data_IF_454532765095
#
_entry.id   IF_454532765095
#
_cell.length_a   1.000
_cell.length_b   1.000
_cell.length_c   1.000
_cell.angle_alpha   90.00
_cell.angle_beta   90.00
_cell.angle_gamma   90.00
#
_symmetry.space_group_name_H-M   'P 1'
#
loop_
_entity.id
_entity.type
_entity.pdbx_description
1 polymer ?
#
# COMPACT_ATOMS: atom_id res chain seq x y z
N UNK A 1 7.71 38.21 15.47
CA UNK A 1 6.49 37.26 14.80
C UNK A 1 7.63 35.80 14.76
N UNK A 2 6.93 34.92 14.81
CA UNK A 2 7.10 33.82 14.97
C UNK A 2 7.46 33.13 13.70
N UNK A 3 8.95 32.58 13.42
CA UNK A 3 9.11 32.56 12.09
C UNK A 3 8.39 30.51 11.66
N UNK A 4 7.94 30.79 10.61
CA UNK A 4 7.63 28.87 9.90
C UNK A 4 8.84 27.80 10.76
N UNK A 5 8.55 27.26 11.34
CA UNK A 5 9.32 25.94 11.30
C UNK A 5 9.74 25.41 10.16
N UNK A 6 10.86 25.46 10.20
CA UNK A 6 11.36 24.10 9.11
C UNK A 6 11.70 22.49 9.62
N UNK A 7 10.62 21.53 9.03
CA UNK A 7 11.14 19.73 8.72
C UNK A 7 11.98 20.00 7.64
N UNK A 8 12.76 18.87 8.01
CA UNK A 8 13.71 18.19 7.43
C UNK A 8 13.62 17.15 5.99
N UNK A 9 12.82 16.70 7.05
CA UNK A 9 12.31 15.15 6.30
C UNK A 9 11.18 15.70 6.06
N UNK A 10 10.56 16.45 6.08
CA UNK A 10 9.13 16.76 5.34
C UNK A 10 9.35 18.33 4.55
N UNK A 11 10.12 18.91 3.69
CA UNK A 11 10.57 20.64 3.52
C UNK A 11 9.49 21.11 3.04
N UNK A 12 9.05 20.03 2.35
CA UNK A 12 7.52 21.34 1.66
C UNK A 12 5.91 20.78 2.20
N UNK A 13 6.11 20.38 3.80
CA UNK A 13 4.77 19.82 3.91
C UNK A 13 3.53 18.48 3.63
N UNK A 14 4.33 18.04 2.82
CA UNK A 14 3.37 16.74 2.16
C UNK A 14 2.43 16.39 2.93
N UNK A 15 3.08 15.93 4.37
CA UNK A 15 1.79 15.93 5.44
C UNK A 15 0.50 16.28 5.33
N UNK A 16 0.64 18.31 5.14
CA UNK A 16 0.02 19.39 5.42
C UNK A 16 -0.81 19.15 4.08
N UNK A 17 -0.06 18.47 2.90
CA UNK A 17 -1.07 18.34 1.50
C UNK A 17 -2.23 17.65 1.31
N UNK A 18 -1.98 16.18 2.39
CA UNK A 18 -2.61 15.17 1.95
C UNK A 18 -4.52 15.41 3.30
N UNK A 19 -5.18 14.42 2.48
CA UNK A 19 -6.47 14.38 3.11
C UNK A 19 -5.90 14.07 4.31
N UNK A 20 -7.56 13.73 5.58
CA UNK A 20 -7.02 13.02 6.68
C UNK A 20 -6.81 11.38 6.23
N UNK A 21 -7.94 10.71 5.56
CA UNK A 21 -8.12 9.72 4.90
C UNK A 21 -6.53 9.18 4.14
N UNK A 22 -5.75 9.74 3.67
CA UNK A 22 -4.63 9.38 3.05
C UNK A 22 -3.02 9.34 3.76
N UNK A 23 -3.54 10.12 5.17
CA UNK A 23 -2.97 10.64 5.96
C UNK A 23 -3.13 9.11 7.29
N UNK A 24 -4.36 8.66 7.18
CA UNK A 24 -4.80 7.25 8.18
C UNK A 24 -4.53 6.49 7.35
N UNK A 25 -4.33 6.24 5.62
CA UNK A 25 -3.93 4.71 5.13
C UNK A 25 -2.33 4.75 5.07
N UNK A 26 -1.63 5.84 5.05
CA UNK A 26 -0.40 5.97 4.98
C UNK A 26 0.68 5.26 6.24
N UNK A 27 -0.40 5.94 7.82
CA UNK A 27 -0.42 5.56 8.95
C UNK A 27 -0.22 3.87 9.11
N UNK A 28 -1.73 3.62 8.27
CA UNK A 28 -2.19 1.86 8.41
C UNK A 28 -0.55 1.35 7.70
N UNK A 29 -0.36 1.98 6.08
CA UNK A 29 0.36 0.99 5.98
C UNK A 29 2.05 1.21 6.38
N UNK A 30 2.07 2.21 7.19
CA UNK A 30 3.56 2.00 7.49
C UNK A 30 3.69 0.97 9.18
N UNK A 31 2.41 1.68 10.05
CA UNK A 31 2.47 0.22 10.71
C UNK A 31 2.71 -1.29 10.85
N UNK A 32 1.89 -1.80 9.93
CA UNK A 32 1.98 -3.48 8.98
C UNK A 32 3.63 -3.21 8.56
N UNK A 33 4.24 -2.27 7.88
CA UNK A 33 5.42 -2.68 7.52
C UNK A 33 6.73 -2.59 8.53
N UNK A 34 6.44 -1.95 9.37
CA UNK A 34 7.15 -1.98 10.25
C UNK A 34 6.98 -2.72 11.70
N UNK A 35 5.92 -3.58 11.54
CA UNK A 35 5.37 -4.32 12.59
C UNK A 35 5.65 -5.86 12.07
N UNK A 36 5.19 -5.96 10.74
CA UNK A 36 5.70 -7.32 10.17
C UNK A 36 6.32 -7.13 9.05
N UNK A 37 6.54 -6.70 8.02
CA UNK A 37 7.02 -6.92 7.21
C UNK A 37 9.18 -6.52 7.35
N UNK A 38 9.36 -5.53 8.53
CA UNK A 38 10.54 -5.24 8.59
C UNK A 38 11.32 -6.15 9.50
N UNK A 39 10.79 -7.20 10.23
CA UNK A 39 11.08 -8.29 11.14
C UNK A 39 11.69 -9.39 10.41
N UNK A 40 10.56 -9.46 8.73
CA UNK A 40 11.31 -10.63 8.31
C UNK A 40 12.00 -10.77 7.09
N UNK A 41 12.65 -9.31 6.78
CA UNK A 41 13.28 -8.62 5.42
C UNK A 41 14.69 -9.58 5.65
N UNK A 42 15.31 -9.32 6.40
CA UNK A 42 16.77 -9.84 6.53
C UNK A 42 16.83 -11.37 6.16
N UNK A 43 16.59 -11.95 6.81
CA UNK A 43 15.99 -13.62 6.40
C UNK A 43 15.54 -14.17 5.23
N UNK A 44 13.87 -13.37 4.81
CA UNK A 44 13.63 -13.68 3.42
C UNK A 44 14.42 -13.35 2.37
N UNK A 45 15.37 -12.35 2.02
CA UNK A 45 16.15 -11.79 1.35
C UNK A 45 17.56 -12.69 1.16
N UNK A 46 17.72 -12.85 2.57
CA UNK A 46 19.26 -13.67 2.44
C UNK A 46 18.97 -14.76 1.79
N UNK A 47 18.00 -15.75 2.06
CA UNK A 47 17.43 -17.28 1.94
C UNK A 47 16.42 -16.84 0.45
N UNK A 48 16.37 -16.27 -0.01
CA UNK A 48 15.31 -16.34 -1.75
C UNK A 48 14.19 -16.71 -0.92
N UNK A 49 13.47 -16.47 0.32
CA UNK A 49 12.02 -16.53 0.56
C UNK A 49 11.10 -15.89 0.60
N UNK A 50 9.87 -15.75 0.23
CA UNK A 50 8.68 -15.09 0.79
C UNK A 50 7.47 -15.45 1.77
N UNK A 51 7.30 -15.33 2.42
CA UNK A 51 5.98 -15.64 3.34
C UNK A 51 4.41 -15.64 2.56
N UNK A 52 4.15 -16.45 1.96
CA UNK A 52 2.83 -16.42 1.58
C UNK A 52 1.47 -15.67 2.16
N UNK A 53 1.73 -15.85 3.15
CA UNK A 53 0.79 -15.16 4.57
C UNK A 53 0.57 -13.51 4.48
N UNK A 54 2.03 -12.66 3.88
CA UNK A 54 1.72 -11.83 3.55
C UNK A 54 0.93 -10.91 2.20
N UNK A 55 0.12 -11.90 1.78
CA UNK A 55 -0.68 -11.12 0.68
C UNK A 55 -2.33 -11.51 1.49
N UNK A 56 -2.25 -12.19 2.80
CA UNK A 56 -3.74 -11.96 3.35
C UNK A 56 -3.49 -11.36 4.38
N UNK A 57 -2.33 -10.91 4.84
CA UNK A 57 -2.45 -9.54 5.72
C UNK A 57 -2.57 -8.46 5.36
N UNK A 58 -2.11 -8.18 3.74
CA UNK A 58 -2.12 -6.82 3.27
C UNK A 58 -3.80 -6.80 2.84
N UNK A 59 -4.12 -7.50 2.36
CA UNK A 59 -5.86 -8.17 1.93
C UNK A 59 -6.44 -7.26 3.09
N UNK A 60 -6.39 -8.29 4.58
CA UNK A 60 -6.95 -7.94 5.78
C UNK A 60 -7.02 -5.84 5.88
N UNK A 61 -5.84 -5.56 5.31
CA UNK A 61 -5.80 -4.20 6.03
C UNK A 61 -6.06 -3.31 4.64
N UNK A 62 -7.15 -4.07 3.93
CA UNK A 62 -7.25 -3.18 2.31
C UNK A 62 -6.05 -2.53 1.73
N UNK A 63 -4.68 -3.08 1.42
CA UNK A 63 -3.49 -2.81 1.09
C UNK A 63 -3.39 -3.06 -0.68
N UNK A 64 -4.22 -4.06 -0.52
CA UNK A 64 -4.37 -4.80 -2.07
C UNK A 64 -5.89 -4.13 -2.78
N UNK A 65 -5.24 -4.31 -3.95
CA UNK A 65 -6.12 -3.41 -4.71
C UNK A 65 -6.61 -2.03 -3.97
N UNK A 66 -5.98 -1.11 -3.78
CA UNK A 66 -6.73 0.26 -3.13
C UNK A 66 -7.44 0.90 -4.06
N UNK A 67 -7.46 1.24 -5.52
CA UNK A 67 -8.06 1.56 -5.98
C UNK A 67 -10.14 0.40 -6.61
N UNK A 68 -9.90 -0.57 -6.45
CA UNK A 68 -10.55 -1.17 -6.42
C UNK A 68 -12.39 -0.63 -5.89
N UNK A 69 -13.46 -0.73 -6.34
CA UNK A 69 -14.59 -0.56 -5.71
C UNK A 69 -14.95 -1.61 -4.22
N UNK A 70 -15.46 -0.53 -3.78
CA UNK A 70 -16.04 -1.37 -2.51
C UNK A 70 -17.11 -2.95 -2.70
N UNK A 71 -17.67 -2.52 -3.64
CA UNK A 71 -18.91 -3.73 -4.63
C UNK A 71 -17.96 -4.84 -4.70
N UNK A 72 -16.35 -4.55 -5.05
CA UNK A 72 -16.10 -5.99 -5.53
C UNK A 72 -14.62 -6.51 -4.47
N UNK A 73 -15.03 -6.10 -3.12
CA UNK A 73 -14.10 -5.83 -1.82
C UNK A 73 -12.68 -5.35 -1.72
N UNK A 74 -13.04 -4.17 -2.93
CA UNK A 74 -12.09 -3.29 -2.64
C UNK A 74 -11.60 -2.04 -1.61
N UNK A 75 -10.90 -1.43 -1.02
CA UNK A 75 -11.48 0.15 0.02
C UNK A 75 -11.70 1.22 -0.74
N UNK A 76 -11.36 0.82 -1.93
CA UNK A 76 -12.43 2.16 -2.87
C UNK A 76 -10.95 3.82 -2.67
N UNK A 77 -10.42 3.82 -2.87
CA UNK A 77 -9.17 4.43 -2.58
C UNK A 77 -8.73 5.42 -3.82
N UNK A 78 -8.31 6.40 -3.59
CA UNK A 78 -7.87 7.01 -4.60
C UNK A 78 -6.07 6.72 -5.07
N UNK A 79 -5.74 7.48 -6.03
CA UNK A 79 -4.49 6.79 -6.68
C UNK A 79 -3.35 7.42 -5.81
N UNK A 80 -3.24 8.45 -5.00
CA UNK A 80 -2.52 9.28 -3.84
C UNK A 80 -2.24 8.29 -3.19
N UNK A 81 -3.21 8.10 -2.22
CA UNK A 81 -3.20 6.95 -1.09
C UNK A 81 -2.92 5.21 -1.71
N UNK A 82 -3.21 4.90 -3.11
CA UNK A 82 -2.09 3.61 -3.78
C UNK A 82 -0.72 4.36 -3.30
N UNK A 83 -0.65 5.18 -3.62
CA UNK A 83 0.76 5.85 -3.94
C UNK A 83 1.53 5.77 -2.28
N UNK A 84 1.01 6.35 -1.24
CA UNK A 84 1.46 6.15 0.04
C UNK A 84 1.58 4.81 0.20
N UNK A 85 0.50 4.11 0.16
CA UNK A 85 1.11 2.86 0.65
C UNK A 85 2.27 2.10 -0.05
N UNK A 86 2.35 2.35 -1.39
CA UNK A 86 3.27 1.83 -2.09
C UNK A 86 4.94 2.60 -1.15
N UNK A 87 5.07 3.83 -1.43
CA UNK A 87 6.09 4.68 -0.22
C UNK A 87 6.13 3.45 1.05
N UNK A 88 5.38 3.58 1.40
CA UNK A 88 5.23 2.82 3.03
C UNK A 88 5.76 1.23 2.85
N UNK A 89 5.63 0.47 1.80
CA UNK A 89 5.85 -0.63 1.72
C UNK A 89 7.37 -0.98 1.34
N UNK A 90 7.72 0.02 -0.11
CA UNK A 90 9.04 0.18 -0.64
C UNK A 90 10.13 0.84 0.54
N UNK A 91 9.48 1.20 1.36
CA UNK A 91 10.27 2.05 2.56
C UNK A 91 11.19 0.84 3.38
N UNK A 92 10.54 -0.54 3.46
CA UNK A 92 11.07 -1.81 3.79
C UNK A 92 11.58 -2.76 3.12
N UNK A 93 11.08 -3.08 1.91
CA UNK A 93 11.45 -3.52 0.92
C UNK A 93 10.78 -3.45 -0.92
N UNK A 94 11.82 -3.86 -1.87
CA UNK A 94 10.84 -3.22 -3.42
C UNK A 94 10.49 -4.70 -4.19
N UNK A 95 10.73 -5.86 -3.16
CA UNK A 95 9.98 -6.83 -3.53
C UNK A 95 8.69 -7.09 -2.58
N UNK A 96 8.50 -6.75 -1.81
CA UNK A 96 7.18 -6.28 -1.46
C UNK A 96 6.29 -5.51 -1.69
N UNK A 97 6.90 -4.41 -2.06
CA UNK A 97 5.82 -3.50 -3.35
C UNK A 97 6.12 -4.16 -4.51
N UNK A 98 6.55 -5.48 -5.06
CA UNK A 98 6.49 -5.50 -6.54
C UNK A 98 5.23 -6.94 -6.37
N UNK A 99 4.90 -7.23 -5.09
CA UNK A 99 3.83 -8.15 -5.17
C UNK A 99 2.92 -7.79 -4.97
N UNK A 100 2.60 -6.81 -4.25
CA UNK A 100 1.71 -5.76 -4.28
C UNK A 100 1.41 -4.93 -5.27
N UNK A 101 2.20 -4.29 -6.18
CA UNK A 101 2.13 -3.77 -7.72
C UNK A 101 1.60 -4.81 -8.35
N UNK A 102 1.73 -6.03 -8.36
CA UNK A 102 1.05 -7.19 -9.39
C UNK A 102 -0.05 -7.34 -9.04
N UNK A 103 -0.10 -7.85 -7.77
CA UNK A 103 -1.67 -8.07 -7.47
C UNK A 103 -2.52 -6.95 -7.49
N UNK A 104 -2.88 -5.53 -7.47
CA UNK A 104 -2.97 -4.80 -7.51
C UNK A 104 -3.79 -4.50 -9.34
N UNK A 105 -2.54 -3.95 -9.86
CA UNK A 105 -2.29 -2.91 -10.75
C UNK A 105 -2.30 -3.94 -11.91
N UNK A 106 -1.66 -5.09 -11.77
CA UNK A 106 -1.03 -6.25 -13.39
C UNK A 106 -2.56 -6.86 -13.33
N UNK A 107 -3.38 -7.84 -11.70
CA UNK A 107 -4.28 -8.41 -12.02
C UNK A 107 -5.78 -7.83 -11.69
N UNK A 108 -5.57 -7.52 -10.73
CA UNK A 108 -7.01 -6.80 -10.31
C UNK A 108 -8.07 -5.93 -11.51
N UNK A 109 -6.99 -4.95 -11.28
CA UNK A 109 -7.18 -3.58 -12.31
C UNK A 109 -7.47 -4.12 -13.95
N UNK A 110 -7.03 -4.90 -14.53
CA UNK A 110 -7.10 -5.56 -15.71
C UNK A 110 -8.52 -6.47 -15.40
N UNK A 111 -8.49 -7.01 -14.58
CA UNK A 111 -10.48 -8.31 -14.33
C UNK A 111 -11.54 -6.64 -14.31
N UNK A 112 -11.08 -5.84 -13.22
CA UNK A 112 -12.30 -5.04 -13.02
C UNK A 112 -12.64 -3.99 -14.32
N UNK A 113 -11.13 -3.51 -15.05
CA UNK A 113 -11.46 -2.81 -16.16
C UNK A 113 -12.15 -3.49 -17.15
N UNK A 114 -11.64 -4.25 -17.88
CA UNK A 114 -11.67 -5.15 -18.73
C UNK A 114 -12.76 -6.90 -18.80
N UNK A 115 -12.68 -7.07 -17.59
CA UNK A 115 -13.75 -8.47 -17.69
C UNK A 115 -15.29 -7.94 -17.30
N UNK A 116 -15.74 -9.25 -17.58
CA UNK A 116 -17.36 -9.65 -17.02
C UNK A 116 -17.71 -9.30 -16.00
N UNK A 117 -18.95 -8.45 -15.43
CA UNK A 117 -19.28 -8.82 -14.26
C UNK A 117 -19.16 -10.15 -13.55
N UNK A 118 -19.22 -11.17 -13.88
CA UNK A 118 -19.21 -12.79 -13.87
C UNK A 118 -17.64 -13.19 -13.17
N UNK A 119 -17.01 -12.09 -13.91
CA UNK A 119 -15.75 -12.30 -13.73
C UNK A 119 -14.94 -11.43 -12.50
N UNK A 120 -15.87 -10.01 -12.35
CA UNK A 120 -15.39 -9.55 -10.95
C UNK A 120 -15.75 -10.11 -9.96
N UNK A 121 -17.09 -10.97 -10.14
CA UNK A 121 -17.80 -11.31 -9.00
C UNK A 121 -17.37 -12.66 -8.08
N UNK A 122 -16.39 -13.13 -8.91
CA UNK A 122 -15.41 -14.51 -9.11
C UNK A 122 -14.53 -14.46 -7.97
#
# INVERSE_FOLDING_TARGET
MAHASFQWDDPFLLDQQLTEDERMVREAAAAYCQERLQPRVLEAFRHEKTDPSIFREMGELGLLGPTIPTEYGGPGLNYVAYGLIAREVERVDSGYRSMMSVQSSLVMVPIHDFGTEAQKQK
#
